data_IF_550541701485
#
_entry.id   IF_550541701485
#
_cell.length_a   1.000
_cell.length_b   1.000
_cell.length_c   1.000
_cell.angle_alpha   90.00
_cell.angle_beta   90.00
_cell.angle_gamma   90.00
#
_symmetry.space_group_name_H-M   'P 1'
#
loop_
_entity.id
_entity.type
_entity.pdbx_description
1 polymer ?
#
# COMPACT_ATOMS: atom_id res chain seq x y z
N UNK A 1 20.29 -17.82 14.49
CA UNK A 1 19.83 -16.44 13.31
C UNK A 1 18.65 -16.40 12.70
N UNK A 2 17.80 -15.98 13.99
CA UNK A 2 16.49 -16.16 13.26
C UNK A 2 16.18 -14.70 12.54
N UNK A 3 16.81 -14.49 11.48
CA UNK A 3 16.04 -13.24 10.99
C UNK A 3 14.54 -13.34 10.93
N UNK A 4 14.28 -12.38 11.48
CA UNK A 4 13.06 -12.05 11.74
C UNK A 4 12.06 -11.76 10.44
N UNK A 5 11.05 -12.91 10.33
CA UNK A 5 9.78 -13.13 9.75
C UNK A 5 9.31 -11.03 9.36
N UNK A 6 9.89 -10.18 8.80
CA UNK A 6 9.47 -8.97 9.60
C UNK A 6 8.59 -8.65 7.92
N UNK A 7 7.58 -8.26 8.20
CA UNK A 7 6.72 -7.20 7.09
C UNK A 7 7.46 -5.68 7.03
N UNK A 8 7.62 -5.20 6.02
CA UNK A 8 7.61 -3.75 5.82
C UNK A 8 6.44 -3.26 5.03
N UNK A 9 6.84 -1.89 5.82
CA UNK A 9 5.57 -0.80 5.52
C UNK A 9 5.80 0.25 4.24
N UNK A 10 6.18 0.55 3.65
CA UNK A 10 6.36 1.51 2.85
C UNK A 10 5.24 2.32 3.00
N UNK A 11 5.53 3.54 3.43
CA UNK A 11 5.08 4.95 2.96
C UNK A 11 4.87 5.81 1.90
N UNK A 12 3.75 6.33 1.13
CA UNK A 12 4.48 6.74 -0.17
C UNK A 12 3.30 8.34 0.35
N UNK A 13 4.18 9.54 0.34
CA UNK A 13 3.41 10.51 0.28
C UNK A 13 3.94 11.66 -0.52
N UNK A 14 2.64 12.77 -1.30
CA UNK A 14 2.83 13.07 -2.18
C UNK A 14 1.78 14.14 -2.29
N UNK A 15 1.63 15.42 -3.04
CA UNK A 15 0.49 15.79 -3.75
C UNK A 15 -0.94 14.94 -4.26
N UNK A 16 -1.70 15.22 -4.77
CA UNK A 16 -2.48 14.86 -5.36
C UNK A 16 -2.25 14.70 -7.15
N UNK A 17 -1.96 13.53 -7.73
CA UNK A 17 -1.48 13.44 -9.07
C UNK A 17 -0.08 12.71 -9.13
N UNK A 18 0.65 12.73 -8.00
CA UNK A 18 2.39 13.13 -7.94
C UNK A 18 2.48 11.44 -8.09
N UNK A 19 1.40 10.86 -8.79
CA UNK A 19 1.93 9.29 -9.09
C UNK A 19 1.88 8.37 -7.99
N UNK A 20 1.68 8.27 -6.76
CA UNK A 20 1.44 7.42 -5.34
C UNK A 20 1.08 6.10 -6.20
N UNK A 21 -0.07 6.22 -6.15
CA UNK A 21 -0.93 4.97 -6.58
C UNK A 21 -0.48 4.15 -7.41
N UNK A 22 -0.05 4.91 -8.83
CA UNK A 22 0.74 4.38 -9.80
C UNK A 22 1.95 3.65 -8.95
N UNK A 23 2.99 4.00 -8.28
CA UNK A 23 4.42 3.40 -7.81
C UNK A 23 4.02 2.54 -6.58
N UNK A 24 2.71 2.15 -6.24
CA UNK A 24 2.25 1.29 -5.50
C UNK A 24 2.04 0.03 -5.98
N UNK A 25 1.20 0.45 -7.26
CA UNK A 25 0.90 -0.61 -7.89
C UNK A 25 1.86 -1.69 -8.60
N UNK A 26 2.95 -0.73 -9.99
CA UNK A 26 3.88 -0.77 -10.03
C UNK A 26 4.93 -1.79 -8.83
N UNK A 27 5.08 -1.38 -7.56
CA UNK A 27 5.85 -2.06 -6.48
C UNK A 27 4.96 -3.43 -6.25
N UNK A 28 4.01 -3.16 -6.13
CA UNK A 28 3.02 -5.07 -5.80
C UNK A 28 3.42 -5.60 -6.47
N UNK A 29 3.11 -4.81 -8.24
CA UNK A 29 3.14 -6.33 -9.16
C UNK A 29 4.99 -7.18 -9.29
N UNK A 30 5.76 -6.18 -8.72
CA UNK A 30 7.55 -6.56 -8.45
C UNK A 30 7.65 -7.27 -7.07
N UNK A 31 6.81 -7.07 -6.45
CA UNK A 31 6.73 -8.06 -5.23
C UNK A 31 6.02 -9.66 -5.48
N UNK A 32 5.08 -9.37 -5.86
CA UNK A 32 4.51 -10.41 -6.68
C UNK A 32 5.14 -11.79 -7.42
N UNK A 33 5.67 -11.08 -8.72
CA UNK A 33 6.72 -11.48 -9.45
C UNK A 33 7.66 -12.08 -8.61
N UNK A 34 8.22 -11.63 -7.48
CA UNK A 34 9.19 -12.25 -6.89
C UNK A 34 8.90 -12.98 -5.76
N UNK A 35 7.09 -13.73 -5.78
CA UNK A 35 6.67 -14.59 -4.53
C UNK A 35 6.85 -13.97 -3.75
N UNK A 36 6.73 -12.69 -3.23
CA UNK A 36 6.47 -11.78 -1.96
C UNK A 36 4.93 -11.77 -1.43
N UNK A 37 4.06 -11.56 -0.45
CA UNK A 37 3.08 -10.95 -0.69
C UNK A 37 3.32 -10.13 0.54
N UNK A 38 2.19 -8.92 -0.70
CA UNK A 38 2.07 -7.57 -0.57
C UNK A 38 0.85 -7.23 -0.19
N UNK A 39 0.07 -5.95 0.10
CA UNK A 39 -1.12 -5.29 0.25
C UNK A 39 -0.80 -3.88 -0.07
N UNK A 40 -1.37 -3.24 -1.24
CA UNK A 40 -1.79 -1.61 -1.11
C UNK A 40 -3.09 -1.14 -0.35
N UNK A 41 -2.52 -0.37 0.59
CA UNK A 41 -3.36 0.15 1.47
C UNK A 41 -3.64 1.90 0.99
N UNK A 42 -4.71 2.32 -0.01
CA UNK A 42 -5.02 3.39 -0.50
C UNK A 42 -5.84 3.84 0.42
N UNK A 43 -5.58 5.22 0.53
CA UNK A 43 -6.49 6.41 1.79
C UNK A 43 -7.96 6.31 0.83
N UNK A 44 -7.85 6.19 -0.48
CA UNK A 44 -9.28 6.45 -0.86
C UNK A 44 -10.13 5.60 -0.69
N UNK A 45 -9.50 4.06 -1.22
CA UNK A 45 -10.24 2.83 -0.82
C UNK A 45 -10.48 2.67 0.43
N UNK A 46 -9.98 3.05 1.42
CA UNK A 46 -10.31 3.00 2.91
C UNK A 46 -11.59 3.94 3.34
N UNK A 47 -11.26 5.13 2.93
CA UNK A 47 -12.63 5.83 2.93
C UNK A 47 -13.76 5.31 2.26
N UNK A 48 -13.75 4.72 1.36
CA UNK A 48 -15.57 4.34 0.79
C UNK A 48 -15.48 2.96 1.40
N UNK A 49 -14.48 2.13 2.34
CA UNK A 49 -15.01 0.98 3.10
C UNK A 49 -15.11 1.17 4.38
N UNK A 50 -14.04 1.16 5.28
CA UNK A 50 -13.69 0.90 6.62
C UNK A 50 -14.38 2.62 7.06
N UNK A 51 -13.98 3.22 6.36
CA UNK A 51 -14.10 4.71 7.56
C UNK A 51 -15.46 5.59 6.59
N UNK A 52 -16.19 4.95 6.33
CA UNK A 52 -17.42 5.35 5.60
C UNK A 52 -18.60 6.07 6.34
N UNK A 53 -18.27 5.04 7.85
CA UNK A 53 -19.18 6.55 8.86
C UNK A 53 -18.34 7.48 10.02
N UNK A 54 -17.55 8.23 9.35
CA UNK A 54 -16.57 8.58 9.98
C UNK A 54 -16.83 9.69 9.19
N UNK A 55 -17.66 10.52 8.52
CA UNK A 55 -18.42 11.57 8.08
C UNK A 55 -17.77 12.63 7.12
N UNK A 56 -16.28 11.91 6.53
CA UNK A 56 -15.86 12.83 5.80
C UNK A 56 -15.15 11.99 4.75
#
# INVERSE_FOLDING_TARGET
MDALKNGYVIWLMGLSGAGKTTLAIELERKLREKGRHSIILDGDILRAGINKDLGF
#
